data_IF_205180706201
#
_entry.id   IF_205180706201
#
_cell.length_a   1.000
_cell.length_b   1.000
_cell.length_c   1.000
_cell.angle_alpha   90.00
_cell.angle_beta   90.00
_cell.angle_gamma   90.00
#
_symmetry.space_group_name_H-M   'P 1'
#
loop_
_entity.id
_entity.type
_entity.pdbx_description
1 polymer ?
#
# COMPACT_ATOMS: atom_id res chain seq x y z
N UNK A 1 7.66 31.45 9.57
CA UNK A 1 7.24 32.40 8.20
C UNK A 1 7.41 31.38 7.14
N UNK A 2 6.12 31.07 6.77
CA UNK A 2 5.46 29.90 5.95
C UNK A 2 4.96 31.11 4.91
N UNK A 3 5.98 30.93 3.35
CA UNK A 3 5.17 32.18 2.20
C UNK A 3 4.08 31.07 1.66
N UNK A 4 3.10 32.54 1.12
CA UNK A 4 2.13 32.42 0.99
C UNK A 4 2.28 32.31 -0.81
N UNK A 5 2.60 31.13 -1.12
CA UNK A 5 2.67 30.96 -2.93
C UNK A 5 1.36 31.24 -3.00
N UNK A 6 0.96 32.38 -3.91
CA UNK A 6 -0.28 32.61 -4.79
C UNK A 6 0.00 31.87 -6.18
N UNK A 7 -1.16 30.57 -6.43
CA UNK A 7 -1.09 30.67 -7.90
C UNK A 7 -2.25 30.94 -8.43
N UNK A 8 -2.22 31.75 -9.13
CA UNK A 8 -3.16 31.91 -10.61
C UNK A 8 -3.31 30.58 -11.51
N UNK A 9 -4.49 29.66 -11.17
CA UNK A 9 -4.82 28.76 -12.06
C UNK A 9 -6.22 29.26 -12.95
N UNK A 10 -5.87 28.45 -14.10
CA UNK A 10 -6.49 28.59 -15.51
C UNK A 10 -7.89 27.67 -14.87
N UNK A 11 -8.74 28.77 -15.19
CA UNK A 11 -10.01 27.82 -14.97
C UNK A 11 -10.68 27.13 -16.27
N UNK A 12 -10.47 25.96 -16.41
CA UNK A 12 -10.84 25.40 -17.60
C UNK A 12 -12.50 25.12 -17.34
N UNK A 13 -13.69 25.99 -17.50
CA UNK A 13 -15.00 25.66 -17.30
C UNK A 13 -15.37 24.23 -18.12
N UNK A 14 -15.74 23.11 -18.06
CA UNK A 14 -16.72 22.28 -18.72
C UNK A 14 -17.98 22.61 -18.28
N UNK A 15 -18.82 23.24 -19.42
CA UNK A 15 -19.88 23.48 -19.45
C UNK A 15 -21.01 22.17 -19.24
N UNK A 16 -21.00 21.28 -18.42
CA UNK A 16 -22.17 20.52 -18.10
C UNK A 16 -21.90 19.70 -16.43
N UNK A 17 -23.03 20.74 -16.14
CA UNK A 17 -24.02 20.08 -14.88
C UNK A 17 -24.56 21.40 -14.07
N UNK A 18 -25.74 21.97 -15.13
CA UNK A 18 -26.86 22.95 -14.23
C UNK A 18 -27.34 22.51 -12.96
N UNK A 19 -27.50 23.22 -12.07
CA UNK A 19 -28.61 22.24 -10.93
C UNK A 19 -28.28 21.01 -10.23
N UNK A 20 -26.82 21.20 -9.22
CA UNK A 20 -27.05 21.06 -7.93
C UNK A 20 -26.47 22.25 -7.00
N UNK A 21 -27.30 22.28 -6.38
CA UNK A 21 -27.24 23.66 -5.39
C UNK A 21 -26.38 23.45 -4.46
N UNK A 22 -24.90 23.91 -5.01
CA UNK A 22 -23.68 23.86 -3.64
C UNK A 22 -23.89 23.91 -2.65
N UNK A 23 -23.95 23.18 -1.72
CA UNK A 23 -23.82 23.12 -0.84
C UNK A 23 -22.63 24.26 0.17
N UNK A 24 -22.74 25.25 0.52
CA UNK A 24 -21.94 26.30 1.29
C UNK A 24 -21.96 25.72 2.67
N UNK A 25 -20.87 25.55 3.26
CA UNK A 25 -20.31 25.18 4.72
C UNK A 25 -20.02 26.05 5.07
N UNK A 26 -19.77 27.21 4.52
CA UNK A 26 -19.40 28.65 5.15
C UNK A 26 -17.97 28.27 6.20
N UNK A 27 -17.00 28.10 5.36
CA UNK A 27 -15.82 27.91 6.06
C UNK A 27 -14.57 29.34 6.01
N UNK A 28 -15.01 30.10 6.29
CA UNK A 28 -14.25 30.97 6.61
C UNK A 28 -12.59 31.62 7.08
N UNK A 29 -12.07 30.21 7.70
CA UNK A 29 -10.64 30.40 8.27
C UNK A 29 -9.91 28.77 7.66
N UNK A 30 -8.65 29.36 7.75
CA UNK A 30 -7.95 27.92 7.42
C UNK A 30 -7.85 27.32 8.39
N UNK A 31 -8.25 27.16 9.41
CA UNK A 31 -8.45 26.40 10.54
C UNK A 31 -9.57 25.29 10.59
N UNK A 32 -10.71 26.11 10.11
CA UNK A 32 -12.08 25.91 9.58
C UNK A 32 -11.78 24.18 8.92
N UNK A 33 -11.58 24.81 7.74
CA UNK A 33 -11.08 24.27 6.66
C UNK A 33 -9.75 22.70 7.01
N UNK A 34 -8.90 23.05 7.81
CA UNK A 34 -8.30 21.71 8.08
C UNK A 34 -9.39 20.91 9.16
N UNK A 35 -10.23 21.42 9.83
CA UNK A 35 -10.83 20.76 10.80
C UNK A 35 -11.88 20.09 9.83
N UNK A 36 -12.48 20.33 9.08
CA UNK A 36 -13.21 19.78 8.28
C UNK A 36 -12.60 18.48 7.20
N UNK A 37 -11.58 19.04 7.04
CA UNK A 37 -10.86 17.81 6.59
C UNK A 37 -10.43 16.85 7.15
N UNK A 38 -10.10 17.14 8.27
CA UNK A 38 -9.71 16.01 9.50
C UNK A 38 -10.60 15.19 9.87
N UNK A 39 -12.36 15.91 10.00
CA UNK A 39 -13.69 14.84 10.24
C UNK A 39 -13.77 14.31 8.92
N UNK A 40 -13.61 14.99 7.70
CA UNK A 40 -14.19 14.13 5.95
C UNK A 40 -13.42 12.90 6.33
N UNK A 41 -12.13 13.08 6.59
CA UNK A 41 -11.18 12.08 6.36
C UNK A 41 -11.29 10.71 7.32
N UNK A 42 -11.20 11.16 8.54
CA UNK A 42 -12.22 10.34 9.92
C UNK A 42 -13.44 9.28 9.19
N UNK A 43 -14.27 9.91 8.89
CA UNK A 43 -15.70 9.66 8.20
C UNK A 43 -15.10 8.02 6.97
N UNK A 44 -14.34 9.31 6.10
CA UNK A 44 -14.10 8.05 5.01
C UNK A 44 -13.31 6.78 5.35
N UNK A 45 -12.07 7.03 6.30
CA UNK A 45 -11.21 5.68 7.03
C UNK A 45 -11.94 4.89 7.44
N UNK A 46 -13.42 5.43 8.14
CA UNK A 46 -13.82 4.21 8.84
C UNK A 46 -14.43 3.15 8.12
N UNK A 47 -14.50 1.90 8.58
CA UNK A 47 -14.92 0.87 7.91
C UNK A 47 -16.67 1.10 7.62
N UNK A 48 -16.74 0.83 9.20
CA UNK A 48 -18.55 1.04 9.32
C UNK A 48 -19.35 1.57 9.31
N UNK A 49 -18.88 2.80 8.56
CA UNK A 49 -19.75 4.52 7.99
C UNK A 49 -20.63 3.78 6.98
N UNK A 50 -22.04 4.42 7.18
CA UNK A 50 -22.56 4.13 5.76
C UNK A 50 -22.29 4.87 4.61
N UNK A 51 -22.20 4.13 3.16
CA UNK A 51 -21.51 4.91 1.71
C UNK A 51 -22.23 6.33 1.82
N UNK A 52 -23.41 6.57 1.90
CA UNK A 52 -24.57 7.76 2.23
C UNK A 52 -23.38 8.70 2.90
N UNK A 53 -23.41 8.55 4.21
CA UNK A 53 -22.35 9.74 4.90
C UNK A 53 -21.19 9.72 4.01
N UNK A 54 -20.02 8.53 3.40
CA UNK A 54 -19.27 8.71 3.19
C UNK A 54 -19.41 9.30 1.40
N UNK A 55 -20.07 9.66 0.64
CA UNK A 55 -20.26 10.09 -0.11
C UNK A 55 -20.76 11.96 -0.13
N UNK A 56 -20.84 12.29 1.20
CA UNK A 56 -21.00 13.93 1.74
C UNK A 56 -20.19 14.05 2.16
N UNK A 57 -18.83 13.27 2.32
CA UNK A 57 -17.35 13.85 2.80
C UNK A 57 -16.73 13.92 1.56
N UNK A 58 -16.84 13.37 0.28
CA UNK A 58 -16.70 13.59 -0.69
C UNK A 58 -16.91 15.05 -1.61
N UNK A 59 -18.06 15.28 -1.17
CA UNK A 59 -18.95 16.86 -1.59
C UNK A 59 -18.00 17.48 -1.00
N UNK A 60 -17.69 17.20 0.76
CA UNK A 60 -17.09 18.44 1.63
C UNK A 60 -15.76 18.71 0.90
N UNK A 61 -14.77 17.52 0.67
CA UNK A 61 -13.22 17.88 -0.02
C UNK A 61 -13.32 18.58 -1.01
N UNK A 62 -14.67 18.33 -2.15
CA UNK A 62 -14.22 18.71 -3.44
C UNK A 62 -14.49 20.49 -3.07
N UNK A 63 -15.13 20.82 -1.89
CA UNK A 63 -15.66 22.08 -1.64
C UNK A 63 -14.46 22.99 -1.28
N UNK A 64 -13.63 21.65 -0.17
CA UNK A 64 -12.00 22.11 0.25
C UNK A 64 -11.30 22.64 -0.98
N UNK A 65 -11.17 21.81 -1.72
CA UNK A 65 -10.51 22.10 -2.92
C UNK A 65 -10.76 23.09 -3.69
N UNK A 66 -12.06 23.35 -4.06
CA UNK A 66 -12.54 24.48 -4.70
C UNK A 66 -11.86 25.81 -4.20
N UNK A 67 -12.03 25.84 -2.51
CA UNK A 67 -11.54 27.10 -1.62
C UNK A 67 -10.07 27.05 -1.56
N UNK A 68 -9.28 26.28 -2.26
CA UNK A 68 -7.61 26.18 -2.21
C UNK A 68 -6.72 25.03 -1.42
N UNK A 69 -7.66 24.45 -0.53
CA UNK A 69 -7.46 23.32 0.12
C UNK A 69 -6.70 22.16 -0.41
N UNK A 70 -5.26 22.13 -0.96
CA UNK A 70 -4.73 20.99 -1.48
C UNK A 70 -4.51 19.72 -1.40
N UNK A 71 -4.34 19.68 0.16
CA UNK A 71 -4.62 18.07 0.66
C UNK A 71 -5.92 17.53 0.28
N UNK A 72 -6.91 18.30 -0.01
CA UNK A 72 -8.25 17.28 -0.32
C UNK A 72 -8.24 16.79 -1.18
N UNK A 73 -7.35 17.48 -2.71
CA UNK A 73 -7.45 16.69 -3.63
C UNK A 73 -6.46 15.13 -3.75
N UNK A 74 -5.32 14.91 -2.98
CA UNK A 74 -4.80 13.95 -2.59
C UNK A 74 -5.77 12.48 -1.81
N UNK A 75 -6.61 13.38 -0.56
CA UNK A 75 -7.76 12.60 -0.52
C UNK A 75 -9.04 12.27 -0.98
N UNK A 76 -9.24 12.96 -1.75
CA UNK A 76 -10.19 12.76 -3.20
C UNK A 76 -9.82 11.73 -4.27
N UNK A 77 -8.52 11.60 -4.64
CA UNK A 77 -7.77 10.49 -5.49
C UNK A 77 -7.69 9.41 -4.57
N UNK A 78 -7.61 8.96 -3.06
CA UNK A 78 -7.84 7.82 -2.47
C UNK A 78 -9.36 7.36 -2.36
N UNK A 79 -10.59 8.14 -2.17
CA UNK A 79 -11.38 8.11 -2.68
C UNK A 79 -12.12 7.76 -3.85
N UNK A 80 -11.56 7.78 -4.81
CA UNK A 80 -12.04 7.60 -6.42
C UNK A 80 -11.58 6.45 -6.90
N UNK A 81 -10.14 6.75 -6.08
CA UNK A 81 -9.52 5.05 -6.90
C UNK A 81 -9.73 3.84 -5.58
N UNK A 82 -10.15 3.96 -4.48
CA UNK A 82 -10.66 3.10 -3.36
C UNK A 82 -12.25 2.69 -2.93
N UNK A 83 -12.93 3.17 -3.88
CA UNK A 83 -14.59 3.76 -3.99
C UNK A 83 -15.06 3.75 -2.49
N UNK A 84 -14.76 4.77 -1.88
CA UNK A 84 -15.42 5.05 -0.90
C UNK A 84 -15.94 6.32 -1.22
N UNK A 85 -17.24 6.47 -0.82
CA UNK A 85 -18.56 7.21 -0.70
C UNK A 85 -18.53 7.08 -2.63
N UNK A 86 -17.68 7.14 -3.81
CA UNK A 86 -17.54 7.09 -4.61
C UNK A 86 -17.79 5.77 -5.29
N UNK A 87 -18.19 5.49 -6.54
CA UNK A 87 -17.51 4.23 -7.31
C UNK A 87 -16.15 4.51 -7.42
N UNK A 88 -15.38 3.24 -7.60
CA UNK A 88 -13.67 3.21 -8.01
C UNK A 88 -14.07 4.01 -9.36
N UNK A 89 -13.10 4.81 -9.70
CA UNK A 89 -12.62 5.45 -11.38
C UNK A 89 -11.15 5.54 -11.30
N UNK A 90 -10.20 4.74 -11.70
CA UNK A 90 -9.07 5.12 -11.84
C UNK A 90 -8.42 6.45 -12.55
N UNK A 91 -9.04 6.31 -13.73
CA UNK A 91 -9.24 7.97 -14.07
C UNK A 91 -9.06 9.27 -13.81
N UNK A 92 -10.30 9.28 -12.43
CA UNK A 92 -10.25 9.77 -11.59
C UNK A 92 -9.68 10.33 -10.28
N UNK A 93 -9.67 8.96 -10.26
CA UNK A 93 -7.85 8.98 -9.16
C UNK A 93 -6.77 9.67 -9.65
N UNK A 94 -6.48 9.37 -10.73
CA UNK A 94 -5.50 9.70 -11.32
C UNK A 94 -5.35 11.26 -11.55
N UNK A 95 -6.66 12.13 -12.05
CA UNK A 95 -6.72 13.60 -12.69
C UNK A 95 -6.60 14.19 -11.13
N UNK A 96 -7.11 13.67 -10.12
CA UNK A 96 -7.21 13.91 -8.23
C UNK A 96 -5.77 14.32 -7.63
N UNK A 97 -4.95 12.54 -7.92
CA UNK A 97 -3.60 12.71 -7.67
C UNK A 97 -2.97 13.09 -8.43
N UNK A 98 -2.82 13.73 -9.35
CA UNK A 98 -2.25 14.72 -10.83
C UNK A 98 -2.05 15.64 -10.32
N UNK A 99 -3.53 16.74 -10.10
CA UNK A 99 -3.82 17.49 -9.40
C UNK A 99 -2.69 18.33 -7.46
N UNK A 100 -2.61 16.85 -6.76
CA UNK A 100 -2.10 16.97 -5.49
C UNK A 100 -0.40 17.06 -5.69
N UNK A 101 -0.29 16.46 -6.79
CA UNK A 101 1.02 15.83 -7.19
C UNK A 101 2.02 16.97 -7.95
N UNK A 102 1.17 18.04 -8.81
CA UNK A 102 1.97 18.84 -9.28
C UNK A 102 2.01 20.02 -8.23
N UNK A 103 0.73 19.97 -7.36
CA UNK A 103 0.95 20.89 -6.03
C UNK A 103 1.98 20.98 -5.45
N UNK A 104 3.05 19.72 -5.25
CA UNK A 104 4.23 19.29 -4.39
C UNK A 104 3.89 18.59 -3.58
N UNK A 105 2.83 18.14 -3.46
CA UNK A 105 2.64 16.65 -2.13
C UNK A 105 3.33 15.52 -2.57
N UNK A 106 4.19 15.40 -1.60
CA UNK A 106 4.82 13.81 -1.97
C UNK A 106 4.01 12.57 -1.86
N UNK A 107 3.58 12.67 -0.83
CA UNK A 107 2.49 11.62 -0.83
C UNK A 107 1.52 11.19 -2.01
N UNK A 108 1.30 12.12 -2.98
CA UNK A 108 0.25 12.19 -3.73
C UNK A 108 1.13 12.32 -5.28
N UNK A 109 2.23 12.60 -5.31
CA UNK A 109 3.37 12.13 -5.95
C UNK A 109 3.73 10.39 -5.98
N UNK A 110 3.79 10.12 -4.43
CA UNK A 110 3.97 8.29 -4.84
C UNK A 110 2.68 7.82 -4.98
N UNK A 111 1.66 8.30 -4.36
CA UNK A 111 0.62 7.54 -5.24
C UNK A 111 0.10 7.52 -6.37
N UNK A 112 0.53 8.90 -6.96
CA UNK A 112 0.34 8.86 -8.43
C UNK A 112 1.26 7.69 -8.93
N UNK A 113 2.40 7.72 -8.92
CA UNK A 113 3.22 6.90 -9.45
C UNK A 113 2.78 5.30 -8.98
N UNK A 114 2.47 4.76 -8.08
CA UNK A 114 1.77 3.38 -7.99
C UNK A 114 0.57 3.20 -8.78
N UNK A 115 -0.40 4.65 -9.36
CA UNK A 115 -1.54 4.05 -9.59
C UNK A 115 -0.94 4.07 -11.52
N UNK A 116 0.02 4.61 -11.64
CA UNK A 116 0.77 4.78 -13.16
C UNK A 116 1.39 3.17 -13.30
N UNK A 117 2.30 3.13 -12.55
CA UNK A 117 2.93 1.35 -12.24
C UNK A 117 1.76 0.58 -12.35
N UNK A 118 0.66 0.66 -11.71
CA UNK A 118 -0.61 -0.06 -12.06
C UNK A 118 -1.02 -0.28 -13.44
N UNK A 119 -1.35 0.67 -14.28
CA UNK A 119 -1.59 0.77 -15.79
C UNK A 119 -0.37 0.23 -16.67
N UNK A 120 1.10 0.52 -16.14
CA UNK A 120 1.80 -0.38 -17.02
C UNK A 120 2.53 1.05 -17.64
N UNK A 121 2.60 2.03 -16.79
CA UNK A 121 3.25 3.75 -17.58
C UNK A 121 4.25 3.59 -16.46
N UNK A 122 5.03 2.93 -16.60
CA UNK A 122 6.26 2.80 -15.83
C UNK A 122 7.37 4.05 -15.88
N UNK A 123 7.42 4.73 -17.29
CA UNK A 123 8.44 5.50 -17.50
C UNK A 123 7.80 6.87 -16.89
N UNK A 124 6.91 7.15 -16.52
CA UNK A 124 5.89 8.06 -16.19
C UNK A 124 6.28 7.93 -14.57
N UNK A 125 5.75 6.87 -14.04
CA UNK A 125 5.81 6.39 -12.45
C UNK A 125 7.20 6.17 -11.89
N UNK A 126 8.11 6.45 -12.25
CA UNK A 126 9.94 6.38 -12.14
C UNK A 126 9.89 8.11 -11.93
N UNK A 127 9.39 8.75 -12.98
CA UNK A 127 9.66 10.49 -12.96
C UNK A 127 9.01 10.76 -11.90
N UNK A 128 7.40 10.52 -11.19
CA UNK A 128 6.93 10.77 -10.20
C UNK A 128 7.23 10.38 -8.95
N UNK A 129 7.68 8.68 -8.59
CA UNK A 129 8.45 8.46 -7.60
C UNK A 129 9.40 9.25 -7.25
N UNK A 130 10.50 9.29 -8.33
CA UNK A 130 11.76 10.75 -8.44
C UNK A 130 11.70 11.73 -7.86
N UNK A 131 10.63 12.67 -8.09
CA UNK A 131 10.01 13.76 -7.46
C UNK A 131 9.83 13.87 -5.76
N UNK A 132 8.93 12.46 -5.70
CA UNK A 132 8.72 12.02 -4.63
C UNK A 132 9.66 11.78 -3.57
N UNK A 133 10.60 11.27 -3.75
CA UNK A 133 11.75 10.31 -3.26
C UNK A 133 12.68 11.61 -2.76
N UNK A 134 12.70 12.76 -4.04
CA UNK A 134 13.74 13.99 -4.26
C UNK A 134 13.74 14.74 -2.55
N UNK A 135 11.96 14.51 -2.46
CA UNK A 135 11.45 15.15 -1.06
C UNK A 135 11.70 14.28 0.36
N UNK A 136 11.88 13.63 0.16
CA UNK A 136 12.89 12.25 1.29
C UNK A 136 11.28 11.34 1.25
N UNK A 137 10.73 11.34 0.43
CA UNK A 137 9.63 10.16 0.83
C UNK A 137 10.02 8.68 0.44
N UNK A 138 10.64 8.28 1.68
CA UNK A 138 10.94 7.15 1.63
C UNK A 138 10.60 6.02 0.96
N UNK A 139 8.90 5.54 0.99
CA UNK A 139 8.11 4.64 0.25
C UNK A 139 8.32 4.84 -1.65
N UNK A 140 8.82 6.30 -1.86
CA UNK A 140 8.78 6.35 -3.00
C UNK A 140 10.64 5.55 -3.29
N UNK A 141 11.37 6.45 -2.55
CA UNK A 141 12.92 5.77 -2.60
C UNK A 141 12.52 3.85 -2.89
N UNK A 142 12.26 3.55 -1.85
CA UNK A 142 11.95 2.12 -1.64
C UNK A 142 11.35 1.53 -2.90
N UNK A 143 10.13 2.24 -3.83
CA UNK A 143 9.67 1.58 -4.94
C UNK A 143 10.77 1.92 -5.97
N UNK A 144 11.59 2.82 -6.13
CA UNK A 144 12.49 3.35 -7.26
C UNK A 144 13.46 2.04 -7.41
N UNK A 145 14.34 1.84 -5.87
CA UNK A 145 15.20 0.96 -5.80
C UNK A 145 14.73 -0.27 -5.72
N UNK A 146 13.69 -0.89 -5.61
CA UNK A 146 12.94 -1.95 -6.25
C UNK A 146 12.60 -1.99 -8.04
N UNK A 147 12.38 -1.12 -8.43
CA UNK A 147 12.34 -1.59 -9.88
C UNK A 147 13.22 -1.75 -10.51
N UNK A 148 14.45 -0.82 -10.16
CA UNK A 148 15.63 -0.93 -10.77
C UNK A 148 16.58 -2.26 -10.27
N UNK A 149 16.49 -2.76 -9.00
CA UNK A 149 16.96 -4.23 -8.74
C UNK A 149 16.16 -5.27 -9.36
N UNK A 150 14.84 -5.50 -9.41
CA UNK A 150 13.96 -6.65 -10.83
C UNK A 150 14.32 -6.27 -12.00
N UNK A 151 14.47 -5.17 -12.47
CA UNK A 151 15.14 -4.70 -13.84
C UNK A 151 14.33 -5.52 -14.97
N UNK A 152 12.90 -5.49 -14.37
CA UNK A 152 11.71 -6.19 -15.22
C UNK A 152 11.08 -4.88 -16.42
N UNK A 153 10.62 -3.95 -15.59
CA UNK A 153 10.30 -2.60 -16.62
C UNK A 153 10.92 -1.58 -17.20
N UNK A 154 12.26 -1.40 -16.21
CA UNK A 154 13.21 -0.61 -16.26
C UNK A 154 14.54 -1.51 -16.28
N UNK A 155 15.57 -1.18 -17.07
CA UNK A 155 16.90 -1.36 -17.19
C UNK A 155 17.26 -1.73 -15.42
N UNK A 156 17.86 -2.53 -15.28
CA UNK A 156 18.56 -2.85 -13.93
C UNK A 156 19.50 -2.12 -13.64
N UNK A 157 19.73 -1.60 -12.69
CA UNK A 157 21.09 -0.20 -12.20
C UNK A 157 21.26 -0.72 -10.84
N UNK A 158 22.16 -1.33 -10.77
CA UNK A 158 22.98 -1.84 -9.50
C UNK A 158 23.42 -0.08 -8.92
N UNK A 159 24.05 0.58 -8.79
CA UNK A 159 24.64 2.03 -8.15
C UNK A 159 23.03 2.65 -8.11
N UNK A 160 21.95 2.74 -8.52
CA UNK A 160 20.98 3.09 -8.20
C UNK A 160 19.81 2.60 -7.30
N UNK A 161 19.65 1.06 -7.05
CA UNK A 161 19.48 0.20 -6.58
C UNK A 161 19.86 0.65 -5.14
N UNK A 162 21.33 0.54 -4.68
CA UNK A 162 21.93 0.79 -3.46
C UNK A 162 21.33 2.41 -3.00
N UNK A 163 21.69 3.56 -3.90
CA UNK A 163 21.39 4.69 -3.65
C UNK A 163 19.96 4.96 -3.32
N UNK A 164 18.98 4.52 -4.19
CA UNK A 164 17.76 4.68 -3.54
C UNK A 164 17.44 3.83 -2.68
N UNK A 165 17.56 2.67 -2.28
CA UNK A 165 17.73 1.96 -0.90
C UNK A 165 17.88 2.01 -0.09
N UNK A 166 19.11 2.51 -0.02
CA UNK A 166 20.35 3.63 1.44
C UNK A 166 19.29 4.77 1.57
N UNK A 167 19.01 5.58 0.31
CA UNK A 167 18.23 6.90 1.12
C UNK A 167 17.08 6.14 1.82
N UNK A 168 15.88 5.25 1.30
CA UNK A 168 14.86 4.85 1.90
C UNK A 168 14.98 4.02 3.27
N UNK A 169 15.99 3.22 3.47
CA UNK A 169 16.55 2.96 4.93
C UNK A 169 16.97 3.71 6.03
N UNK A 170 17.78 5.29 5.38
CA UNK A 170 18.22 6.53 6.59
C UNK A 170 16.98 6.87 6.62
N UNK A 171 15.69 7.23 5.85
CA UNK A 171 14.24 7.55 6.54
C UNK A 171 14.07 6.59 7.23
N UNK A 172 14.12 5.53 7.19
CA UNK A 172 13.34 4.55 8.16
C UNK A 172 12.72 3.72 7.87
N UNK A 173 12.54 3.56 6.44
CA UNK A 173 12.01 2.13 5.79
C UNK A 173 12.25 0.86 6.28
N UNK A 174 11.90 0.07 7.00
CA UNK A 174 11.76 -1.25 7.15
C UNK A 174 11.87 -2.27 5.81
N UNK A 175 11.17 -1.70 4.81
CA UNK A 175 11.59 -2.84 4.08
C UNK A 175 13.27 -2.51 2.80
N UNK A 176 13.00 -1.31 3.24
CA UNK A 176 14.27 -0.78 2.48
C UNK A 176 15.37 -1.45 2.84
N UNK A 177 15.37 -1.23 4.55
CA UNK A 177 16.27 -1.93 5.09
C UNK A 177 16.94 -3.63 5.17
N UNK A 178 15.21 -4.21 5.15
CA UNK A 178 15.60 -5.33 4.53
C UNK A 178 15.92 -5.91 3.48
N UNK A 179 15.96 -4.95 2.30
CA UNK A 179 15.86 -5.35 0.80
C UNK A 179 17.76 -5.59 0.82
N UNK A 180 18.14 -3.87 1.86
CA UNK A 180 19.35 -3.94 1.66
C UNK A 180 20.41 -5.40 2.42
N UNK A 181 19.65 -5.15 3.86
CA UNK A 181 20.25 -6.35 4.38
C UNK A 181 20.53 -7.84 3.25
N UNK A 182 19.07 -7.71 2.57
CA UNK A 182 19.21 -9.22 1.72
C UNK A 182 20.59 -9.23 0.85
N UNK A 183 20.64 -8.27 0.08
CA UNK A 183 21.67 -7.52 -1.17
C UNK A 183 22.81 -7.83 -0.39
N UNK A 184 23.22 -7.14 0.73
CA UNK A 184 25.08 -7.49 1.47
C UNK A 184 24.93 -9.05 2.25
N UNK A 185 23.91 -9.75 2.64
CA UNK A 185 23.93 -11.08 2.86
C UNK A 185 24.23 -11.78 1.39
N UNK A 186 24.01 -12.10 0.76
CA UNK A 186 23.99 -12.95 -0.35
C UNK A 186 25.08 -12.51 -1.36
N UNK A 187 25.32 -11.21 -1.55
CA UNK A 187 26.22 -10.85 -2.50
C UNK A 187 25.87 -10.84 -4.03
N UNK A 188 24.74 -10.94 -4.14
CA UNK A 188 24.41 -11.17 -5.89
C UNK A 188 24.65 -10.22 -6.36
N UNK A 189 24.48 -8.90 -6.37
CA UNK A 189 24.12 -7.96 -6.60
C UNK A 189 25.41 -6.78 -6.40
N UNK A 190 25.72 -6.93 -5.60
CA UNK A 190 26.37 -5.82 -4.35
C UNK A 190 27.77 -7.17 -3.69
N UNK A 191 28.62 -6.53 -3.45
CA UNK A 191 29.92 -7.09 -2.77
C UNK A 191 29.41 -7.52 -1.64
N UNK A 192 29.48 -8.91 -1.02
CA UNK A 192 29.50 -9.44 0.13
C UNK A 192 29.65 -8.58 0.94
N UNK A 193 28.83 -8.30 2.37
CA UNK A 193 29.22 -7.52 3.20
C UNK A 193 28.29 -8.37 4.61
N UNK A 194 28.63 -9.26 5.78
CA UNK A 194 27.75 -9.70 6.60
C UNK A 194 27.41 -8.72 7.76
N UNK A 195 28.42 -7.82 8.27
CA UNK A 195 27.87 -7.27 9.12
C UNK A 195 27.38 -5.85 8.56
N UNK A 196 27.24 -5.12 7.44
CA UNK A 196 25.97 -4.47 7.04
C UNK A 196 24.73 -5.33 7.06
N UNK A 197 24.82 -6.59 6.28
CA UNK A 197 23.94 -7.42 6.25
C UNK A 197 23.09 -7.46 7.68
N UNK A 198 23.91 -7.80 8.88
CA UNK A 198 23.59 -7.65 9.80
C UNK A 198 23.06 -6.65 10.52
N UNK A 199 23.54 -5.22 10.69
CA UNK A 199 22.95 -4.01 10.86
C UNK A 199 21.51 -3.35 10.32
N UNK A 200 21.22 -4.05 9.45
CA UNK A 200 19.98 -3.75 8.30
C UNK A 200 19.13 -4.53 8.86
N UNK A 201 19.28 -5.67 8.39
CA UNK A 201 18.49 -6.55 9.87
C UNK A 201 17.99 -5.73 11.08
N UNK A 202 19.21 -5.88 12.16
CA UNK A 202 18.72 -5.36 13.41
C UNK A 202 17.89 -3.95 13.00
N UNK A 203 17.98 -2.80 12.28
CA UNK A 203 16.97 -2.01 12.04
C UNK A 203 15.37 -2.75 11.57
N UNK A 204 15.95 -3.35 11.22
CA UNK A 204 15.08 -3.43 10.18
C UNK A 204 13.67 -4.60 11.44
N UNK A 205 14.14 -5.45 12.09
CA UNK A 205 13.92 -6.17 12.88
C UNK A 205 13.12 -5.30 14.29
N UNK A 206 14.17 -4.61 14.46
CA UNK A 206 13.43 -2.97 15.39
C UNK A 206 12.15 -2.18 15.37
N UNK A 207 11.79 -2.37 14.32
CA UNK A 207 10.50 -1.54 13.14
C UNK A 207 9.66 -2.93 13.18
N UNK A 208 9.58 -4.26 13.86
CA UNK A 208 8.49 -5.25 13.63
C UNK A 208 8.48 -6.03 12.24
N UNK A 209 9.97 -6.11 11.39
CA UNK A 209 9.75 -7.15 10.17
C UNK A 209 10.04 -8.25 11.01
N UNK A 210 9.49 -9.42 10.72
CA UNK A 210 9.36 -10.43 11.29
C UNK A 210 10.66 -11.16 10.15
N UNK A 211 10.36 -10.92 9.16
CA UNK A 211 11.39 -11.61 8.17
C UNK A 211 12.75 -11.03 8.32
N UNK A 212 12.86 -10.06 8.83
CA UNK A 212 14.29 -9.76 9.51
C UNK A 212 14.74 -9.74 10.81
N UNK A 213 13.70 -10.37 11.54
CA UNK A 213 13.90 -11.14 12.85
C UNK A 213 14.33 -12.46 12.66
N UNK A 214 13.68 -12.93 11.82
CA UNK A 214 13.97 -14.50 11.43
C UNK A 214 15.25 -14.85 10.92
N UNK A 215 15.99 -13.78 9.87
CA UNK A 215 16.97 -14.06 9.44
C UNK A 215 18.43 -13.30 10.27
N UNK A 216 17.77 -12.72 11.39
CA UNK A 216 18.68 -12.87 12.89
C UNK A 216 19.04 -13.97 13.13
N UNK A 217 17.96 -14.69 13.92
CA UNK A 217 17.78 -15.81 14.56
C UNK A 217 18.93 -17.20 13.85
N UNK A 218 18.68 -17.10 12.34
CA UNK A 218 19.02 -17.98 11.45
C UNK A 218 20.58 -17.58 11.29
N UNK A 219 20.90 -16.15 11.08
CA UNK A 219 22.32 -15.60 10.45
C UNK A 219 23.76 -16.35 10.29
N UNK A 220 23.65 -17.11 11.56
CA UNK A 220 24.94 -17.80 11.91
C UNK A 220 25.14 -19.52 11.16
N UNK A 221 23.72 -19.89 11.08
CA UNK A 221 23.63 -21.16 10.56
C UNK A 221 22.96 -21.63 8.96
N UNK A 222 23.48 -19.87 8.68
CA UNK A 222 22.97 -20.02 6.99
C UNK A 222 24.51 -19.90 6.33
N UNK A 223 24.49 -20.87 5.98
CA UNK A 223 25.63 -21.37 5.21
C UNK A 223 25.87 -20.69 3.32
N UNK A 224 24.42 -20.96 2.93
CA UNK A 224 24.22 -20.88 1.68
C UNK A 224 22.93 -19.69 1.77
N UNK A 225 23.09 -18.73 1.42
CA UNK A 225 22.20 -17.53 1.57
C UNK A 225 20.79 -17.41 0.51
N UNK A 226 21.43 -18.00 -0.77
CA UNK A 226 20.46 -18.37 -1.62
C UNK A 226 19.39 -19.02 -1.53
N UNK A 227 20.23 -20.50 -0.84
CA UNK A 227 18.76 -21.36 -0.78
C UNK A 227 18.06 -21.01 0.21
N UNK A 228 18.55 -20.31 1.32
CA UNK A 228 17.56 -19.86 2.64
C UNK A 228 16.57 -18.60 1.75
N UNK A 229 17.25 -17.91 1.30
CA UNK A 229 16.47 -16.99 0.53
C UNK A 229 15.04 -17.56 -0.29
N UNK A 230 15.44 -18.69 -0.70
CA UNK A 230 14.16 -19.27 -1.59
C UNK A 230 13.41 -20.32 -0.70
N UNK A 231 13.96 -20.91 0.59
CA UNK A 231 13.16 -21.24 1.69
C UNK A 231 11.76 -19.62 2.13
N UNK A 232 12.71 -18.76 2.61
CA UNK A 232 11.59 -18.10 3.03
C UNK A 232 10.63 -17.02 2.25
N UNK A 233 11.28 -16.82 0.64
CA UNK A 233 10.01 -16.21 -0.68
C UNK A 233 9.32 -17.43 -0.54
N UNK A 234 9.47 -19.16 -0.26
CA UNK A 234 8.28 -19.56 -0.55
C UNK A 234 6.73 -19.58 0.57
N UNK A 235 7.74 -19.71 1.55
CA UNK A 235 7.06 -19.11 3.47
C UNK A 235 6.17 -17.63 3.40
N UNK A 236 6.70 -16.88 2.44
CA UNK A 236 6.09 -16.01 2.50
C UNK A 236 4.73 -15.85 1.44
N UNK A 237 5.09 -16.42 0.61
CA UNK A 237 3.98 -16.80 -0.46
C UNK A 237 2.89 -17.49 0.25
N UNK A 238 3.44 -18.53 1.07
CA UNK A 238 2.06 -19.68 1.71
C UNK A 238 1.29 -18.49 3.04
N UNK A 239 2.36 -17.75 3.12
CA UNK A 239 1.83 -17.16 4.46
C UNK A 239 0.72 -15.86 3.68
N UNK A 240 0.53 -15.34 2.66
CA UNK A 240 0.27 -14.51 1.54
C UNK A 240 -1.27 -15.25 1.65
N UNK A 241 -0.99 -16.35 1.06
CA UNK A 241 -1.99 -17.68 0.45
C UNK A 241 -3.15 -17.31 1.94
N UNK A 242 -2.46 -18.11 2.93
CA UNK A 242 -3.30 -18.16 4.03
C UNK A 242 -3.81 -16.55 4.73
N UNK A 243 -3.20 -15.48 4.62
CA UNK A 243 -3.93 -13.76 5.23
C UNK A 243 -5.59 -14.27 4.04
N UNK A 244 -4.96 -14.03 2.21
CA UNK A 244 -5.62 -13.83 1.47
C UNK A 244 -7.31 -14.92 1.49
N UNK A 245 -6.95 -15.92 2.26
CA UNK A 245 -7.78 -17.13 2.57
C UNK A 245 -8.35 -16.74 3.79
N UNK A 246 -8.28 -16.28 5.10
CA UNK A 246 -9.27 -15.63 5.82
C UNK A 246 -9.69 -14.39 5.99
N UNK A 247 -10.45 -14.07 4.83
CA UNK A 247 -11.13 -13.03 4.21
C UNK A 247 -12.63 -13.33 4.89
N UNK A 248 -13.21 -12.51 6.14
CA UNK A 248 -14.63 -12.80 6.17
C UNK A 248 -15.57 -13.47 5.97
N UNK A 249 -16.81 -14.30 6.03
CA UNK A 249 -17.80 -14.92 5.07
C UNK A 249 -18.56 -13.82 4.34
N UNK A 250 -18.03 -12.70 3.84
CA UNK A 250 -18.75 -11.61 3.79
C UNK A 250 -18.81 -11.74 1.42
N UNK A 251 -17.22 -12.15 1.67
CA UNK A 251 -16.80 -11.39 0.35
C UNK A 251 -17.66 -12.47 -1.07
N UNK A 252 -17.73 -11.57 -1.75
CA UNK A 252 -18.15 -11.76 -3.20
C UNK A 252 -17.11 -13.72 -3.79
N UNK A 253 -18.27 -14.68 -4.12
CA UNK A 253 -17.94 -15.59 -4.65
C UNK A 253 -16.62 -16.37 -5.03
N UNK A 254 -15.81 -15.32 -5.70
CA UNK A 254 -15.16 -15.44 -6.78
C UNK A 254 -13.50 -16.07 -6.33
N UNK A 255 -13.25 -15.74 -5.14
CA UNK A 255 -11.87 -15.98 -4.19
C UNK A 255 -11.63 -16.94 -3.25
N UNK A 256 -12.62 -17.96 -2.71
CA UNK A 256 -12.18 -19.45 -2.58
C UNK A 256 -11.52 -20.63 -3.39
N UNK A 257 -10.14 -20.08 -2.62
CA UNK A 257 -8.86 -21.42 -2.17
C UNK A 257 -9.38 -22.78 -2.64
N UNK A 258 -9.22 -23.55 -3.23
CA UNK A 258 -9.90 -25.30 -3.67
C UNK A 258 -9.41 -25.61 -2.42
N UNK A 259 -10.60 -26.31 -1.44
CA UNK A 259 -10.15 -26.93 -0.32
C UNK A 259 -9.17 -28.18 -0.47
N UNK A 260 -9.02 -28.44 -1.65
CA UNK A 260 -8.06 -29.64 -2.17
C UNK A 260 -6.38 -29.16 -1.87
N UNK A 261 -6.18 -27.45 -2.40
CA UNK A 261 -5.32 -26.89 -1.71
C UNK A 261 -5.25 -26.46 -0.53
N UNK A 262 -5.90 -26.31 0.64
CA UNK A 262 -5.73 -26.45 1.65
C UNK A 262 -4.95 -27.10 2.26
N UNK A 263 -5.85 -28.22 2.24
CA UNK A 263 -5.48 -29.67 2.90
C UNK A 263 -4.09 -30.30 2.44
N UNK A 264 -3.35 -29.75 0.99
CA UNK A 264 -2.30 -30.12 0.94
C UNK A 264 -1.34 -29.10 1.65
N UNK A 265 -1.46 -28.03 1.91
CA UNK A 265 -0.63 -27.07 2.48
C UNK A 265 -0.74 -27.71 4.16
N UNK A 266 -2.18 -28.03 4.92
CA UNK A 266 -2.15 -28.36 5.73
C UNK A 266 -0.74 -29.34 6.40
N UNK A 267 -1.47 -30.45 5.35
CA UNK A 267 -0.54 -31.84 5.39
C UNK A 267 0.86 -31.73 5.07
N UNK A 268 1.43 -30.61 4.69
CA UNK A 268 2.97 -29.77 4.58
C UNK A 268 3.31 -29.46 5.68
N UNK A 269 2.51 -28.80 6.22
CA UNK A 269 2.34 -27.64 7.66
C UNK A 269 2.95 -28.91 8.74
N UNK A 270 1.74 -30.22 8.87
CA UNK A 270 1.55 -31.01 9.83
C UNK A 270 3.43 -31.91 10.19
N UNK A 271 3.65 -32.38 8.81
CA UNK A 271 5.22 -32.86 8.15
C UNK A 271 6.37 -31.61 8.69
N UNK A 272 6.35 -30.57 8.45
CA UNK A 272 7.21 -29.42 9.12
C UNK A 272 7.38 -29.19 10.75
N UNK A 273 6.40 -30.31 11.26
CA UNK A 273 6.24 -29.90 12.79
C UNK A 273 5.43 -28.98 13.40
N UNK A 274 4.23 -28.00 12.61
CA UNK A 274 3.99 -26.60 12.81
C UNK A 274 2.48 -28.12 13.86
N UNK A 275 1.82 -27.62 14.65
CA UNK A 275 0.70 -28.01 15.12
C UNK A 275 -0.65 -27.43 14.01
N UNK A 276 -1.68 -28.47 13.68
CA UNK A 276 -2.78 -28.45 13.42
C UNK A 276 -3.20 -27.13 14.22
N UNK A 277 -3.40 -25.90 13.09
CA UNK A 277 -4.70 -24.97 13.73
C UNK A 277 -5.98 -25.11 14.25
N UNK A 278 -6.46 -25.31 15.50
CA UNK A 278 -7.34 -26.00 16.12
C UNK A 278 -8.73 -25.29 15.46
N UNK A 279 -8.57 -24.20 14.31
CA UNK A 279 -10.19 -23.95 14.19
C UNK A 279 -10.88 -24.55 12.95
N UNK A 280 -10.61 -26.09 12.62
CA UNK A 280 -11.59 -26.29 12.24
C UNK A 280 -13.16 -26.47 12.74
N UNK A 281 -13.91 -25.65 12.03
CA UNK A 281 -15.51 -26.14 12.72
C UNK A 281 -15.85 -27.41 12.06
N UNK A 282 -16.15 -27.79 12.79
CA UNK A 282 -17.01 -29.23 13.27
C UNK A 282 -17.69 -29.48 11.78
N UNK A 283 -17.82 -30.41 11.52
CA UNK A 283 -19.04 -30.67 10.21
C UNK A 283 -19.89 -30.34 10.76
N UNK A 284 -20.85 -29.70 10.74
CA UNK A 284 -22.24 -29.52 10.67
C UNK A 284 -23.32 -30.98 10.40
N UNK A 285 -23.33 -31.82 11.36
CA UNK A 285 -24.07 -32.89 11.28
C UNK A 285 -25.87 -32.31 10.49
N UNK A 286 -26.22 -32.39 9.20
CA UNK A 286 -27.25 -32.70 8.51
C UNK A 286 -28.28 -32.93 9.47
N UNK A 287 -28.50 -32.49 10.18
CA UNK A 287 -29.98 -33.16 11.05
C UNK A 287 -31.26 -33.39 9.52
N UNK A 288 -31.00 -34.71 9.49
CA UNK A 288 -31.95 -35.29 8.39
C UNK A 288 -33.43 -35.04 8.96
N UNK A 289 -34.04 -34.47 7.86
CA UNK A 289 -35.21 -33.94 8.37
C UNK A 289 -36.35 -34.99 8.76
N UNK A 290 -37.32 -34.73 9.94
CA UNK A 290 -38.00 -35.82 10.62
C UNK A 290 -39.38 -34.96 10.14
N UNK A 291 -40.24 -35.53 9.35
CA UNK A 291 -41.44 -35.33 8.75
C UNK A 291 -42.35 -36.08 9.91
N UNK A 292 -42.48 -34.86 10.66
CA UNK A 292 -44.17 -35.05 11.58
C UNK A 292 -45.09 -35.17 10.42
N UNK A 293 -45.51 -35.76 9.97
CA UNK A 293 -47.01 -35.90 9.87
C UNK A 293 -47.97 -35.73 10.60
N UNK A 294 -49.29 -34.96 10.93
CA UNK A 294 -50.42 -34.52 11.05
C UNK A 294 -50.98 -33.85 10.89
#
# INVERSE_FOLDING_TARGET
RLGTVTFEGVRVRDEADEDQEAVDFGWDSDWQMTEAYQSAKEVLEEYENPESAKAEQVQVLEQLWQRGFSLAAYQLGKCWRDGRGVLPDDHQAELWFRRAADAGYDFAQYALGKLLQSQKRTDEAVSWYGKAAAQGNSWAAYRLGKLYLEGEDVPKDVPKVVAYLTDSAEHGNQYAQYTLGKLYFTGQDVKQDRGRAWEYFCQSAEQGNEYAAFFLEHFDRVRRPNVFLSATRLLHHLGQIFRDNSVPPAAPVGQRVDRKLRRKIQEKKIAMGHKPDDHEEAPRQDMGGMTMGW
#
